data_IF_607173078413
#
_entry.id   IF_607173078413
#
_cell.length_a   1.000
_cell.length_b   1.000
_cell.length_c   1.000
_cell.angle_alpha   90.00
_cell.angle_beta   90.00
_cell.angle_gamma   90.00
#
_symmetry.space_group_name_H-M   'P 1'
#
loop_
_entity.id
_entity.type
_entity.pdbx_description
1 polymer ?
#
# COMPACT_ATOMS: atom_id res chain seq x y z
N UNK A 1 -0.81 17.09 1.04
CA UNK A 1 -1.52 18.66 1.03
C UNK A 1 -2.80 18.75 1.95
N UNK A 2 -3.58 17.29 2.04
CA UNK A 2 -4.46 17.78 2.83
C UNK A 2 -4.51 17.66 4.44
N UNK A 3 -3.26 17.15 4.86
CA UNK A 3 -2.39 17.17 6.20
C UNK A 3 -1.98 19.00 6.45
N UNK A 4 -1.48 19.64 4.84
CA UNK A 4 -1.27 21.24 5.59
C UNK A 4 0.32 21.28 4.76
N UNK A 5 0.65 20.21 3.87
CA UNK A 5 1.90 20.47 3.30
C UNK A 5 1.77 21.89 2.27
N UNK A 6 2.16 22.62 2.47
CA UNK A 6 2.57 24.31 1.50
C UNK A 6 3.01 23.77 0.17
N UNK A 7 4.03 22.60 0.32
CA UNK A 7 4.96 22.31 -0.75
C UNK A 7 5.33 20.96 -0.69
N UNK A 8 5.71 19.73 -2.13
CA UNK A 8 5.87 19.10 -1.57
C UNK A 8 7.05 19.07 -2.67
N UNK A 9 8.80 18.63 -2.46
CA UNK A 9 9.51 18.01 -3.62
C UNK A 9 9.93 16.38 -3.37
N UNK A 10 9.61 15.53 -4.52
CA UNK A 10 9.56 14.38 -4.76
C UNK A 10 10.90 14.01 -5.18
N UNK A 11 12.08 14.49 -4.89
CA UNK A 11 13.22 14.51 -5.54
C UNK A 11 13.41 13.09 -6.03
N UNK A 12 13.91 12.03 -4.88
CA UNK A 12 13.71 10.52 -5.52
C UNK A 12 12.84 10.18 -6.85
N UNK A 13 11.69 10.61 -6.54
CA UNK A 13 11.21 10.02 -8.21
C UNK A 13 11.85 10.67 -9.43
N UNK A 14 12.10 11.90 -8.87
CA UNK A 14 12.68 11.98 -9.97
C UNK A 14 14.08 12.08 -10.41
N UNK A 15 14.76 11.62 -9.28
CA UNK A 15 16.12 10.77 -9.44
C UNK A 15 15.79 9.22 -10.64
N UNK A 16 15.08 8.71 -9.97
CA UNK A 16 14.36 7.79 -10.28
C UNK A 16 13.78 7.64 -11.90
N UNK A 17 13.21 8.44 -12.30
CA UNK A 17 12.63 8.85 -13.66
C UNK A 17 14.01 8.83 -14.58
N UNK A 18 14.78 9.54 -13.82
CA UNK A 18 16.26 9.98 -14.61
C UNK A 18 17.12 8.84 -15.05
N UNK A 19 17.12 8.19 -14.12
CA UNK A 19 17.66 6.59 -14.18
C UNK A 19 17.13 5.60 -15.18
N UNK A 20 15.80 5.77 -15.15
CA UNK A 20 15.11 5.00 -15.98
C UNK A 20 15.47 5.27 -17.23
N UNK A 21 15.25 6.58 -17.75
CA UNK A 21 15.39 7.08 -19.04
C UNK A 21 17.31 7.14 -19.58
N UNK A 22 18.05 6.79 -18.62
CA UNK A 22 19.66 6.85 -18.51
C UNK A 22 19.78 4.98 -19.31
N UNK A 23 18.95 4.31 -18.46
CA UNK A 23 18.71 2.74 -18.97
C UNK A 23 18.04 2.87 -19.83
N UNK A 24 16.80 3.54 -20.60
CA UNK A 24 16.49 3.28 -22.03
C UNK A 24 15.44 2.52 -21.83
N UNK A 25 14.83 2.24 -20.74
CA UNK A 25 13.60 1.76 -20.02
C UNK A 25 11.98 2.69 -20.50
N UNK A 26 12.29 4.15 -19.92
CA UNK A 26 11.55 4.87 -20.86
C UNK A 26 12.42 5.79 -22.50
N UNK A 27 11.52 5.52 -23.22
CA UNK A 27 12.12 6.35 -24.69
C UNK A 27 11.76 7.40 -24.44
N UNK A 28 11.99 8.90 -23.54
CA UNK A 28 11.67 10.22 -23.54
C UNK A 28 12.50 10.77 -23.21
N UNK A 29 13.15 11.66 -22.91
CA UNK A 29 14.04 12.78 -21.98
C UNK A 29 13.51 12.77 -20.91
N UNK A 30 14.79 13.02 -19.96
CA UNK A 30 13.94 12.92 -18.56
C UNK A 30 13.46 14.25 -18.15
N UNK A 31 13.80 15.40 -19.27
CA UNK A 31 12.56 16.22 -18.77
C UNK A 31 11.00 16.37 -19.18
N UNK A 32 10.74 15.71 -19.84
CA UNK A 32 9.97 15.24 -20.58
C UNK A 32 8.81 14.07 -19.43
N UNK A 33 9.69 13.21 -19.34
CA UNK A 33 9.63 12.17 -17.90
C UNK A 33 8.98 12.98 -16.77
N UNK A 34 9.49 13.42 -16.23
CA UNK A 34 9.36 14.38 -15.32
C UNK A 34 7.96 15.36 -14.92
N UNK A 35 7.95 16.34 -16.55
CA UNK A 35 6.94 16.73 -16.78
C UNK A 35 5.66 15.99 -16.69
N UNK A 36 5.79 15.04 -17.12
CA UNK A 36 4.74 13.73 -17.22
C UNK A 36 4.22 13.55 -15.89
N UNK A 37 5.38 12.96 -15.05
CA UNK A 37 4.95 12.49 -13.80
C UNK A 37 4.63 13.76 -13.09
N UNK A 38 4.61 15.00 -12.95
CA UNK A 38 3.92 16.13 -12.28
C UNK A 38 2.57 16.37 -12.83
N UNK A 39 2.10 16.21 -14.36
CA UNK A 39 1.13 16.26 -14.53
C UNK A 39 -0.06 15.13 -13.87
N UNK A 40 0.72 14.11 -14.17
CA UNK A 40 0.02 13.25 -13.51
C UNK A 40 -0.15 12.78 -11.79
N UNK A 41 0.72 13.51 -11.00
CA UNK A 41 0.07 13.78 -9.55
C UNK A 41 -0.84 15.11 -9.51
N UNK A 42 -1.02 16.01 -10.54
CA UNK A 42 -1.70 17.30 -10.62
C UNK A 42 -3.17 16.67 -10.62
N UNK A 43 -3.33 15.67 -12.03
CA UNK A 43 -4.72 14.92 -12.41
C UNK A 43 -4.98 13.86 -11.09
N UNK A 44 -4.66 13.39 -9.94
CA UNK A 44 -4.63 12.44 -9.01
C UNK A 44 -5.39 13.30 -8.22
N UNK A 45 -4.76 14.75 -7.99
CA UNK A 45 -5.10 15.63 -7.05
C UNK A 45 -6.20 16.20 -7.62
N UNK A 46 -6.65 16.50 -8.19
CA UNK A 46 -8.08 17.01 -9.25
C UNK A 46 -9.31 16.11 -9.32
N UNK A 47 -9.02 14.96 -9.24
CA UNK A 47 -9.46 14.00 -9.07
C UNK A 47 -10.18 13.58 -7.70
N UNK A 48 -9.30 13.63 -6.70
CA UNK A 48 -9.59 13.74 -5.34
C UNK A 48 -10.18 14.59 -4.99
N UNK A 49 -10.25 16.15 -4.86
CA UNK A 49 -10.57 17.08 -4.37
C UNK A 49 -11.98 16.82 -5.46
N UNK A 50 -12.36 16.48 -6.64
CA UNK A 50 -13.72 16.54 -7.57
C UNK A 50 -14.35 15.36 -7.08
N UNK A 51 -13.99 14.28 -6.14
CA UNK A 51 -14.75 13.11 -5.65
C UNK A 51 -15.26 13.95 -4.12
N UNK A 52 -14.17 14.63 -3.16
CA UNK A 52 -14.67 15.70 -2.21
C UNK A 52 -15.96 16.52 -2.55
N UNK A 53 -16.14 16.67 -3.74
CA UNK A 53 -16.54 18.40 -4.13
C UNK A 53 -15.93 19.64 -3.57
N UNK A 54 -14.58 19.70 -3.64
CA UNK A 54 -13.95 20.76 -3.20
C UNK A 54 -12.93 20.97 -4.52
N UNK A 55 -13.27 22.40 -4.72
CA UNK A 55 -13.09 22.93 -6.33
C UNK A 55 -11.85 23.71 -5.70
N UNK A 56 -11.32 24.26 -4.37
CA UNK A 56 -9.84 24.98 -4.55
C UNK A 56 -8.53 24.53 -3.57
N UNK A 57 -7.60 24.60 -3.96
CA UNK A 57 -6.79 23.45 -2.95
C UNK A 57 -6.75 23.98 -1.64
N UNK A 58 -6.55 25.54 -2.05
CA UNK A 58 -7.34 26.22 -0.29
C UNK A 58 -7.96 25.61 0.78
N UNK A 59 -9.34 25.35 -0.15
CA UNK A 59 -10.02 24.12 1.26
C UNK A 59 -9.65 22.74 0.98
N UNK A 60 -8.62 22.84 0.35
CA UNK A 60 -8.58 20.89 0.20
C UNK A 60 -7.56 21.22 1.44
N UNK A 61 -6.65 22.13 1.77
CA UNK A 61 -5.59 21.87 2.24
C UNK A 61 -5.46 22.18 3.35
N UNK A 62 -5.35 21.19 4.72
CA UNK A 62 -5.61 21.02 5.69
C UNK A 62 -6.88 20.85 6.48
N UNK A 63 -7.65 19.86 5.19
CA UNK A 63 -8.98 20.02 5.28
C UNK A 63 -9.46 18.86 6.71
N UNK A 64 -8.03 17.68 7.12
CA UNK A 64 -8.26 17.12 7.80
C UNK A 64 -9.64 16.15 7.48
N UNK A 65 -10.23 16.09 5.75
CA UNK A 65 -10.89 15.01 5.62
C UNK A 65 -10.31 13.40 5.64
N UNK A 66 -9.35 13.00 6.71
CA UNK A 66 -9.18 11.64 6.48
C UNK A 66 -8.86 11.04 7.90
N UNK A 67 -9.15 9.81 8.16
CA UNK A 67 -9.11 9.50 9.06
C UNK A 67 -7.37 8.33 9.25
N UNK A 68 -7.14 8.23 10.17
CA UNK A 68 -5.65 7.78 10.68
C UNK A 68 -6.60 6.05 11.16
N UNK A 69 -6.06 5.30 10.64
CA UNK A 69 -5.94 3.63 10.61
C UNK A 69 -5.05 3.08 11.32
N UNK A 70 -5.22 2.16 12.91
CA UNK A 70 -3.86 1.50 13.07
C UNK A 70 -2.83 2.48 13.94
N UNK A 71 -2.72 3.70 13.99
CA UNK A 71 -1.92 4.83 14.54
C UNK A 71 -2.50 4.57 15.88
N UNK A 72 -1.10 4.56 16.86
CA UNK A 72 -1.08 5.27 18.66
C UNK A 72 -1.37 6.59 18.88
N UNK A 73 -2.73 6.78 20.04
CA UNK A 73 -2.89 8.01 19.99
C UNK A 73 -1.52 8.72 20.40
N UNK A 74 -0.31 8.42 20.76
CA UNK A 74 0.63 9.36 21.22
C UNK A 74 1.26 9.94 19.92
N UNK A 75 1.35 9.53 19.15
CA UNK A 75 1.48 9.37 17.78
C UNK A 75 1.03 10.73 16.56
N UNK A 76 -0.78 10.57 17.01
CA UNK A 76 -1.79 11.34 16.41
C UNK A 76 -2.18 12.58 17.67
N UNK A 77 -1.66 12.55 18.60
CA UNK A 77 -1.43 13.74 19.26
C UNK A 77 -0.53 14.75 19.01
N UNK A 78 0.97 14.03 18.91
CA UNK A 78 1.93 15.19 18.50
C UNK A 78 2.04 15.08 17.42
N UNK A 79 1.82 14.83 15.99
CA UNK A 79 2.08 14.51 14.79
C UNK A 79 0.78 15.28 14.36
N UNK A 80 -0.38 14.75 14.27
CA UNK A 80 -1.36 14.67 13.69
C UNK A 80 -2.62 14.99 14.41
N UNK A 81 -2.57 16.29 15.04
CA UNK A 81 -3.38 17.15 16.35
C UNK A 81 -4.83 17.36 15.37
N UNK A 82 -5.93 16.85 15.95
CA UNK A 82 -7.38 17.17 15.23
C UNK A 82 -7.21 15.89 14.02
N UNK A 83 -7.32 15.19 14.01
CA UNK A 83 -7.36 14.16 12.62
C UNK A 83 -7.68 12.62 13.52
N UNK A 84 -8.91 12.45 13.10
CA UNK A 84 -10.20 11.25 13.71
C UNK A 84 -9.17 10.08 13.74
N UNK A 85 -8.67 9.60 14.98
CA UNK A 85 -8.10 8.06 14.92
C UNK A 85 -9.31 7.11 15.94
N UNK A 86 -10.22 6.45 15.39
CA UNK A 86 -10.86 5.28 16.16
C UNK A 86 -10.35 3.93 16.69
N UNK A 87 -8.93 4.06 15.34
CA UNK A 87 -8.76 2.38 15.59
C UNK A 87 -7.31 2.68 16.04
N UNK A 88 -6.64 2.44 17.42
CA UNK A 88 -5.26 2.54 17.29
C UNK A 88 -4.32 1.54 16.84
N UNK A 89 -2.93 1.79 16.70
CA UNK A 89 -2.08 0.31 16.56
C UNK A 89 -1.07 0.97 16.79
N UNK A 90 0.43 0.97 15.57
CA UNK A 90 1.70 1.60 15.77
C UNK A 90 1.60 2.54 16.23
N UNK A 91 2.79 2.29 17.27
CA UNK A 91 3.78 3.44 18.06
C UNK A 91 4.93 3.94 17.73
N UNK A 92 5.33 4.87 18.11
CA UNK A 92 6.65 5.47 17.31
C UNK A 92 8.04 4.21 17.42
N UNK A 93 8.05 3.45 18.34
CA UNK A 93 8.91 2.18 18.03
C UNK A 93 8.79 1.70 16.72
N UNK A 94 7.57 0.68 16.48
CA UNK A 94 6.89 0.29 15.09
C UNK A 94 7.30 1.52 14.21
N UNK A 95 7.03 2.58 14.29
CA UNK A 95 7.51 3.31 12.99
C UNK A 95 9.42 2.91 12.55
N UNK A 96 10.18 2.82 13.77
CA UNK A 96 11.33 3.35 14.02
C UNK A 96 11.96 1.99 13.37
N UNK A 97 11.19 1.06 13.84
CA UNK A 97 11.28 -0.66 13.41
C UNK A 97 10.96 -0.74 11.79
N UNK A 98 10.27 -0.16 11.28
CA UNK A 98 9.66 0.00 10.44
C UNK A 98 10.87 0.23 8.88
N UNK A 99 11.25 1.77 9.96
CA UNK A 99 12.51 2.41 9.04
C UNK A 99 13.57 1.64 8.94
N UNK A 100 14.02 1.10 10.21
CA UNK A 100 15.63 0.04 10.21
C UNK A 100 15.10 -1.31 9.00
N UNK A 101 14.23 -1.44 9.35
CA UNK A 101 13.81 -2.77 8.08
C UNK A 101 13.69 -2.02 6.86
N UNK A 102 13.27 -0.84 6.23
CA UNK A 102 13.16 -0.52 5.58
C UNK A 102 15.03 -0.05 4.74
N UNK A 103 15.69 0.42 5.72
CA UNK A 103 16.95 0.51 5.25
C UNK A 103 17.95 -0.49 5.12
N UNK A 104 17.72 -1.10 5.81
CA UNK A 104 18.25 -3.06 5.77
C UNK A 104 18.16 -3.47 4.39
N UNK A 105 16.55 -3.58 3.78
CA UNK A 105 16.42 -3.72 2.65
C UNK A 105 17.11 -2.99 1.87
N UNK A 106 17.10 -1.54 1.58
CA UNK A 106 18.05 -0.27 0.77
C UNK A 106 20.09 -1.19 0.38
N UNK A 107 19.99 -1.29 1.65
CA UNK A 107 21.40 -1.90 1.10
C UNK A 107 21.67 -3.23 1.07
N UNK A 108 20.44 -4.06 0.51
CA UNK A 108 21.06 -5.66 -0.05
C UNK A 108 21.54 -5.46 -1.39
N UNK A 109 22.75 -6.15 -1.81
CA UNK A 109 22.73 -6.45 -3.24
C UNK A 109 21.89 -6.98 -3.91
N UNK A 110 20.39 -6.36 -3.79
CA UNK A 110 19.52 -7.33 -4.78
C UNK A 110 18.99 -6.21 -5.47
N UNK A 111 18.94 -6.36 -6.89
CA UNK A 111 18.72 -5.54 -8.14
C UNK A 111 17.50 -5.40 -8.56
N UNK A 112 16.39 -5.72 -7.54
CA UNK A 112 14.92 -5.89 -7.64
C UNK A 112 14.04 -5.19 -6.47
N UNK A 113 13.20 -4.33 -6.47
CA UNK A 113 12.41 -4.24 -5.34
C UNK A 113 11.49 -5.64 -5.84
N UNK A 114 11.28 -6.11 -4.48
CA UNK A 114 10.39 -6.89 -3.85
C UNK A 114 8.89 -6.65 -3.77
N UNK A 115 8.06 -6.66 -4.13
CA UNK A 115 6.17 -6.38 -4.05
C UNK A 115 5.91 -7.07 -3.05
N UNK A 116 6.79 -8.25 -2.30
CA UNK A 116 6.20 -8.43 -0.90
C UNK A 116 4.64 -9.39 -1.09
N UNK A 117 4.04 -9.80 -2.48
CA UNK A 117 3.37 -10.52 -3.03
C UNK A 117 1.50 -10.00 -2.91
N UNK A 118 1.63 -8.37 -2.43
CA UNK A 118 0.37 -7.35 -2.29
C UNK A 118 -0.98 -7.12 -3.12
N UNK A 119 -0.19 -7.59 -4.62
CA UNK A 119 -1.06 -7.38 -5.43
C UNK A 119 -1.21 -8.59 -6.40
N UNK A 120 0.10 -9.56 -6.24
CA UNK A 120 -0.09 -10.93 -7.42
C UNK A 120 0.10 -11.32 -5.94
N UNK A 121 -0.14 -13.15 -5.88
CA UNK A 121 0.59 -13.86 -4.74
C UNK A 121 2.06 -14.33 -5.18
N UNK A 122 3.22 -14.07 -4.32
CA UNK A 122 4.20 -14.47 -4.05
C UNK A 122 4.23 -15.39 -2.82
N UNK A 123 4.55 -16.86 -3.23
CA UNK A 123 5.55 -17.42 -2.54
C UNK A 123 6.17 -17.07 -1.50
N UNK A 124 5.74 -16.93 0.47
CA UNK A 124 6.27 -16.37 0.97
C UNK A 124 5.90 -15.07 1.67
N UNK A 125 5.53 -14.56 0.53
CA UNK A 125 4.94 -13.01 0.76
C UNK A 125 3.30 -13.22 1.76
N UNK A 126 2.75 -12.11 0.92
CA UNK A 126 1.16 -11.66 1.72
C UNK A 126 0.38 -12.73 1.39
N UNK A 127 -0.38 -13.13 2.75
CA UNK A 127 -1.32 -14.09 2.64
C UNK A 127 -2.27 -13.31 1.69
N UNK A 128 -2.74 -14.59 0.84
CA UNK A 128 -4.01 -14.20 -0.03
C UNK A 128 -5.03 -15.24 -0.03
N UNK A 129 -6.45 -15.16 0.53
CA UNK A 129 -7.68 -15.73 0.71
C UNK A 129 -7.51 -16.64 -0.42
N UNK A 130 -7.45 -16.59 -1.86
CA UNK A 130 -7.41 -17.28 -2.93
C UNK A 130 -5.54 -17.57 -3.26
N UNK A 131 -5.26 -18.33 -2.58
CA UNK A 131 -4.07 -18.73 -2.73
C UNK A 131 -3.59 -20.26 -3.54
N UNK A 132 -2.85 -20.00 -4.03
CA UNK A 132 -2.81 -21.84 -5.03
C UNK A 132 -3.24 -22.99 -4.05
N UNK A 133 -3.03 -23.04 -3.11
CA UNK A 133 -3.42 -24.62 -1.88
C UNK A 133 -4.69 -24.69 -1.92
N UNK A 134 -5.73 -22.94 -1.78
CA UNK A 134 -6.98 -23.33 -1.56
C UNK A 134 -7.72 -23.34 -3.49
N UNK A 135 -6.94 -23.23 -4.42
CA UNK A 135 -7.47 -23.39 -5.62
C UNK A 135 -7.12 -24.83 -5.80
N UNK A 136 -6.28 -24.89 -5.14
CA UNK A 136 -5.90 -26.76 -6.14
C UNK A 136 -6.69 -28.00 -5.27
N UNK A 137 -6.87 -27.38 -3.82
CA UNK A 137 -7.31 -28.52 -3.27
C UNK A 137 -9.00 -28.09 -3.46
N UNK A 138 -9.97 -27.09 -3.98
CA UNK A 138 -10.73 -26.78 -4.07
C UNK A 138 -10.97 -27.92 -5.55
N UNK A 139 -10.10 -27.67 -6.62
CA UNK A 139 -9.80 -28.35 -7.85
C UNK A 139 -9.99 -29.60 -7.60
N UNK A 140 -9.61 -30.13 -6.82
CA UNK A 140 -8.88 -31.52 -6.63
C UNK A 140 -10.48 -31.99 -6.28
N UNK A 141 -11.25 -31.89 -4.72
CA UNK A 141 -12.47 -32.03 -3.89
C UNK A 141 -13.62 -32.30 -5.61
N UNK A 142 -13.61 -31.22 -6.37
CA UNK A 142 -14.68 -30.79 -7.61
C UNK A 142 -14.52 -32.30 -8.15
N UNK A 143 -13.35 -32.54 -8.67
CA UNK A 143 -12.85 -33.54 -9.59
C UNK A 143 -12.78 -35.48 -9.23
N UNK A 144 -12.69 -35.54 -7.61
CA UNK A 144 -12.47 -36.61 -6.89
C UNK A 144 -13.88 -36.99 -6.70
N UNK A 145 -14.71 -35.77 -6.37
CA UNK A 145 -16.36 -35.76 -5.98
C UNK A 145 -16.07 -36.35 -4.14
N UNK A 146 -14.89 -36.74 -3.92
CA UNK A 146 -14.82 -37.70 -2.22
C UNK A 146 -15.18 -36.42 -0.88
N UNK A 147 -15.61 -36.42 -0.45
CA UNK A 147 -16.38 -35.76 0.97
C UNK A 147 -14.80 -35.62 1.49
N UNK A 148 -13.44 -36.12 1.61
CA UNK A 148 -12.77 -36.11 2.17
C UNK A 148 -11.92 -34.94 1.55
N UNK A 149 -11.94 -34.73 0.64
CA UNK A 149 -10.96 -33.62 -0.60
C UNK A 149 -11.94 -32.19 -0.13
N UNK A 150 -13.07 -32.42 0.06
CA UNK A 150 -13.91 -30.90 0.10
C UNK A 150 -13.14 -31.17 1.53
N UNK A 151 -12.74 -31.46 2.98
CA UNK A 151 -12.66 -31.76 4.00
C UNK A 151 -12.08 -30.45 4.22
N UNK A 152 -10.50 -31.02 3.61
CA UNK A 152 -9.41 -30.30 3.55
C UNK A 152 -9.45 -28.87 2.71
N UNK A 153 -10.26 -28.99 1.95
CA UNK A 153 -10.39 -27.57 1.38
C UNK A 153 -11.00 -26.10 2.22
N UNK A 154 -11.93 -26.97 3.26
CA UNK A 154 -13.11 -26.26 4.20
C UNK A 154 -12.17 -26.36 5.16
N UNK A 155 -11.19 -27.00 5.62
CA UNK A 155 -9.96 -26.51 6.53
C UNK A 155 -9.36 -25.89 6.05
N UNK A 156 -8.81 -25.36 4.81
CA UNK A 156 -8.10 -24.11 4.85
C UNK A 156 -8.58 -22.97 4.28
N UNK A 157 -9.94 -22.94 4.23
CA UNK A 157 -10.20 -22.16 4.43
C UNK A 157 -11.06 -21.48 5.62
N UNK A 158 -11.69 -22.57 6.34
CA UNK A 158 -11.93 -22.11 7.75
C UNK A 158 -11.55 -21.67 9.08
N UNK A 159 -9.85 -22.65 8.99
CA UNK A 159 -9.22 -22.32 10.02
C UNK A 159 -7.58 -21.57 9.68
N UNK A 160 -8.06 -20.81 8.36
CA UNK A 160 -6.96 -19.64 8.19
C UNK A 160 -6.86 -18.85 9.53
N UNK A 161 -5.73 -17.94 9.21
CA UNK A 161 -5.40 -16.56 9.98
C UNK A 161 -6.41 -15.63 9.24
N UNK A 162 -6.69 -14.85 10.12
CA UNK A 162 -7.62 -13.67 9.93
C UNK A 162 -7.21 -12.88 8.18
N UNK A 163 -7.73 -12.55 7.15
CA UNK A 163 -6.94 -11.74 6.69
C UNK A 163 -8.24 -10.32 6.20
N UNK A 164 -9.18 -10.06 6.27
CA UNK A 164 -10.04 -9.11 6.81
C UNK A 164 -10.66 -8.57 8.25
N UNK A 165 -10.88 -7.14 8.16
CA UNK A 165 -11.57 -6.73 9.18
C UNK A 165 -12.76 -7.72 9.45
N UNK A 166 -13.63 -8.49 9.03
CA UNK A 166 -14.78 -8.86 9.21
C UNK A 166 -14.10 -10.23 10.03
N UNK A 167 -13.45 -11.39 9.46
CA UNK A 167 -12.19 -12.21 10.52
C UNK A 167 -12.47 -11.85 11.76
N UNK A 168 -12.02 -11.24 11.98
CA UNK A 168 -11.76 -9.98 13.47
C UNK A 168 -13.31 -10.34 14.45
N UNK A 169 -14.70 -10.42 13.68
CA UNK A 169 -15.44 -9.95 14.50
C UNK A 169 -16.17 -11.48 14.58
#
# INVERSE_FOLDING_TARGET
>A
IGLGATAVYPFLAYETIEQLCEKGELDISPMQATLNYRKGINKGLYKIMSKMGISTVASYRSSKLFEAVGVNNEVMELCFKGVTSRIQGAGFDDFHQDIINLNRLAWLKRKSVGHGGLLKYVHGGEYHAYNPDVVSTLQKAVVSGEYSDYQQYAKLVNERSPAHIRDLL
#
